data_IF_046156925752
#
_entry.id   IF_046156925752
#
_cell.length_a   1.000
_cell.length_b   1.000
_cell.length_c   1.000
_cell.angle_alpha   90.00
_cell.angle_beta   90.00
_cell.angle_gamma   90.00
#
_symmetry.space_group_name_H-M   'P 1'
#
loop_
_entity.id
_entity.type
_entity.pdbx_description
1 polymer ?
#
# COMPACT_ATOMS: atom_id res chain seq x y z
N UNK A 1 -7.81 34.09 -0.33
CA UNK A 1 -6.23 33.41 -1.52
C UNK A 1 -7.21 32.38 -1.98
N UNK A 2 -6.82 32.64 -3.29
CA UNK A 2 -7.46 31.30 -4.29
C UNK A 2 -5.97 30.53 -4.89
N UNK A 3 -6.58 29.37 -4.26
CA UNK A 3 -5.12 28.38 -4.40
C UNK A 3 -5.06 28.50 -6.35
N UNK A 4 -4.53 28.79 -7.25
CA UNK A 4 -4.33 28.17 -8.35
C UNK A 4 -3.52 27.20 -8.22
N UNK A 5 -4.06 25.68 -9.29
CA UNK A 5 -3.19 24.46 -9.46
C UNK A 5 -1.92 25.22 -9.92
N UNK A 6 -0.70 24.10 -9.86
CA UNK A 6 -0.02 24.55 -11.15
C UNK A 6 -0.49 24.36 -12.59
N UNK A 7 -0.24 24.69 -13.18
CA UNK A 7 -0.61 24.11 -14.86
C UNK A 7 0.12 23.40 -15.57
N UNK A 8 1.69 24.03 -15.07
CA UNK A 8 2.10 22.72 -15.54
C UNK A 8 3.22 21.96 -14.40
N UNK A 9 2.31 21.02 -13.89
CA UNK A 9 2.41 19.87 -13.24
C UNK A 9 2.06 18.81 -14.31
N UNK A 10 2.93 18.09 -14.96
CA UNK A 10 2.82 16.67 -15.64
C UNK A 10 2.82 15.90 -14.35
N UNK A 11 1.75 14.98 -14.18
CA UNK A 11 2.40 13.69 -13.09
C UNK A 11 3.09 12.60 -14.21
N UNK A 12 4.59 12.17 -13.41
CA UNK A 12 5.20 11.64 -13.88
C UNK A 12 4.68 10.04 -13.42
N UNK A 13 3.71 9.33 -13.72
CA UNK A 13 3.50 8.20 -13.26
C UNK A 13 4.42 7.17 -13.43
N UNK A 14 5.18 7.44 -14.10
CA UNK A 14 6.25 5.95 -14.15
C UNK A 14 7.36 6.17 -13.04
N UNK A 15 6.69 6.33 -11.50
CA UNK A 15 7.92 6.09 -10.88
C UNK A 15 8.19 4.78 -10.30
N UNK A 16 9.01 4.03 -10.42
CA UNK A 16 9.26 3.06 -9.65
C UNK A 16 9.75 2.47 -7.73
N UNK A 17 8.94 2.00 -7.27
CA UNK A 17 8.97 1.64 -5.89
C UNK A 17 10.42 1.08 -5.61
N UNK A 18 10.97 1.59 -4.95
CA UNK A 18 12.55 0.88 -4.30
C UNK A 18 12.40 -0.30 -4.03
N UNK A 19 12.98 -1.43 -4.18
CA UNK A 19 13.39 -2.50 -3.78
C UNK A 19 13.06 -3.03 -2.59
N UNK A 20 13.89 -2.33 -1.48
CA UNK A 20 13.46 -2.12 0.12
C UNK A 20 12.06 -2.03 0.52
N UNK A 21 12.03 -1.18 0.10
CA UNK A 21 10.06 -0.29 0.01
C UNK A 21 9.05 -1.32 -0.07
N UNK A 22 9.14 -1.67 -1.06
CA UNK A 22 8.38 -3.02 -1.73
C UNK A 22 8.44 -3.77 -0.90
N UNK A 23 9.77 -4.60 -0.32
CA UNK A 23 9.91 -5.47 0.26
C UNK A 23 9.55 -5.21 1.67
N UNK A 24 9.66 -4.28 2.53
CA UNK A 24 8.92 -3.75 3.60
C UNK A 24 7.50 -3.65 3.73
N UNK A 25 6.85 -3.60 2.92
CA UNK A 25 5.46 -3.43 2.44
C UNK A 25 4.92 -4.98 2.85
N UNK A 26 5.75 -5.58 1.59
CA UNK A 26 5.18 -7.10 2.16
C UNK A 26 5.49 -7.77 2.77
N UNK A 27 6.66 -7.55 3.58
CA UNK A 27 6.73 -8.46 5.01
C UNK A 27 5.22 -7.86 5.66
N UNK A 28 5.27 -6.32 5.83
CA UNK A 28 4.35 -5.72 6.57
C UNK A 28 2.44 -6.67 6.61
N UNK A 29 2.18 -6.16 5.38
CA UNK A 29 0.75 -6.73 5.10
C UNK A 29 0.89 -8.08 4.70
N UNK A 30 1.71 -8.61 4.85
CA UNK A 30 2.14 -10.60 4.47
C UNK A 30 0.65 -10.82 3.80
N UNK A 31 0.78 -10.67 2.01
CA UNK A 31 -0.26 -10.96 1.51
C UNK A 31 -0.26 -12.77 1.12
N UNK A 32 -1.59 -13.15 1.41
CA UNK A 32 -1.47 -14.98 0.84
C UNK A 32 -2.80 -15.23 -0.21
N UNK A 33 -2.51 -16.65 -0.24
CA UNK A 33 -3.07 -16.74 -1.30
C UNK A 33 -2.73 -16.40 -3.03
N UNK A 34 -3.89 -16.10 -3.77
CA UNK A 34 -3.20 -15.44 -4.90
C UNK A 34 -2.90 -13.94 -4.96
N UNK A 35 -1.92 -13.48 -5.58
CA UNK A 35 -1.48 -11.94 -5.39
C UNK A 35 -1.58 -11.51 -6.97
N UNK A 36 -2.08 -10.64 -7.20
CA UNK A 36 -1.56 -9.71 -8.29
C UNK A 36 -0.96 -8.42 -8.17
N UNK A 37 0.11 -8.28 -8.66
CA UNK A 37 0.95 -6.62 -8.90
C UNK A 37 -0.11 -5.98 -10.70
N UNK A 38 -0.52 -5.12 -9.92
CA UNK A 38 -1.27 -4.62 -11.43
C UNK A 38 -0.83 -3.87 -12.25
N UNK A 39 0.64 -3.19 -11.88
CA UNK A 39 1.39 -1.88 -12.52
C UNK A 39 3.04 -2.35 -11.90
N UNK A 40 3.04 -3.50 -12.64
CA UNK A 40 4.30 -4.42 -12.16
C UNK A 40 5.60 -3.49 -12.44
N UNK A 41 5.59 -3.14 -13.72
CA UNK A 41 7.36 -1.75 -14.04
C UNK A 41 8.14 -2.85 -14.04
N UNK A 42 9.04 -2.48 -13.49
CA UNK A 42 10.70 -3.64 -13.14
C UNK A 42 10.28 -4.73 -12.56
N UNK A 43 9.37 -5.01 -11.41
CA UNK A 43 8.93 -6.26 -10.73
C UNK A 43 9.64 -5.87 -9.15
N UNK A 44 9.83 -4.54 -8.87
CA UNK A 44 10.77 -4.43 -7.27
C UNK A 44 9.73 -5.23 -6.59
N UNK A 45 8.34 -5.12 -6.75
CA UNK A 45 7.50 -5.75 -5.92
C UNK A 45 7.14 -7.80 -5.72
N UNK A 46 7.58 -8.02 -7.79
CA UNK A 46 7.18 -9.05 -7.71
C UNK A 46 8.44 -9.89 -6.91
N UNK A 47 9.70 -9.47 -7.00
CA UNK A 47 10.82 -10.02 -6.29
C UNK A 47 10.65 -10.67 -4.65
N UNK A 48 9.64 -9.85 -4.33
CA UNK A 48 9.23 -10.02 -3.01
C UNK A 48 7.70 -11.13 -3.04
N UNK A 49 7.23 -11.06 -4.08
CA UNK A 49 5.70 -12.25 -4.24
C UNK A 49 5.89 -13.52 -5.20
N UNK A 50 6.41 -14.38 -4.31
CA UNK A 50 7.28 -15.58 -5.37
C UNK A 50 5.34 -16.21 -6.27
N UNK A 51 5.70 -16.52 -7.11
CA UNK A 51 4.46 -16.98 -7.76
C UNK A 51 3.19 -15.51 -7.76
N UNK A 52 3.16 -14.51 -7.40
CA UNK A 52 2.23 -13.72 -7.71
C UNK A 52 2.30 -13.48 -9.73
N UNK A 53 0.59 -13.05 -9.74
CA UNK A 53 0.08 -12.74 -11.17
C UNK A 53 0.74 -11.46 -11.52
N UNK A 54 1.01 -10.68 -12.43
CA UNK A 54 1.05 -9.52 -12.81
C UNK A 54 0.76 -9.32 -14.04
N UNK A 55 0.23 -7.96 -14.29
CA UNK A 55 0.28 -7.02 -15.41
C UNK A 55 1.16 -5.66 -15.54
N UNK A 56 1.51 -5.78 -16.80
CA UNK A 56 2.48 -4.07 -16.78
C UNK A 56 1.98 -3.60 -18.29
N UNK A 57 1.67 -2.52 -18.63
CA UNK A 57 1.37 -1.84 -19.35
C UNK A 57 1.72 -1.45 -20.68
N UNK A 58 3.44 -1.45 -20.09
CA UNK A 58 4.62 -1.52 -21.44
C UNK A 58 4.57 -2.64 -22.00
N UNK A 59 4.12 -3.99 -21.69
CA UNK A 59 4.20 -5.37 -21.81
C UNK A 59 2.98 -5.38 -22.96
N UNK A 60 1.90 -4.66 -22.90
CA UNK A 60 0.59 -4.99 -23.61
C UNK A 60 -0.50 -5.16 -22.29
N UNK A 61 -0.07 -5.77 -21.40
CA UNK A 61 -0.76 -6.13 -20.28
C UNK A 61 -1.38 -5.46 -19.44
N UNK A 62 -2.83 -5.17 -20.24
CA UNK A 62 -3.80 -4.02 -19.51
C UNK A 62 -4.71 -4.62 -18.32
N UNK A 63 -4.51 -4.30 -16.80
CA UNK A 63 -4.84 -4.40 -16.02
C UNK A 63 -6.65 -4.54 -15.68
N UNK A 64 -6.91 -3.35 -16.88
CA UNK A 64 -8.73 -3.24 -16.92
C UNK A 64 -8.99 -4.88 -17.03
N UNK A 65 -8.12 -5.31 -18.45
CA UNK A 65 -8.90 -6.55 -19.14
C UNK A 65 -8.56 -7.62 -17.79
N UNK A 66 -8.25 -7.32 -17.09
CA UNK A 66 -8.09 -8.92 -15.67
C UNK A 66 -9.08 -8.91 -15.02
N UNK A 67 -9.92 -10.25 -15.44
CA UNK A 67 -11.01 -10.39 -14.71
C UNK A 67 -11.42 -11.57 -14.07
N UNK A 68 -10.19 -12.60 -13.54
CA UNK A 68 -9.99 -13.40 -12.48
C UNK A 68 -9.74 -12.92 -11.05
N UNK A 69 -10.30 -13.81 -9.91
CA UNK A 69 -10.51 -13.27 -9.28
C UNK A 69 -9.16 -13.79 -8.66
N UNK A 70 -9.01 -12.58 -7.28
CA UNK A 70 -7.18 -12.95 -6.70
C UNK A 70 -7.92 -12.36 -5.19
N UNK A 71 -6.65 -13.07 -4.09
CA UNK A 71 -7.08 -12.71 -2.94
C UNK A 71 -7.01 -11.73 -2.75
N UNK A 72 -5.62 -10.79 -3.12
CA UNK A 72 -4.57 -9.92 -3.01
C UNK A 72 -4.65 -9.10 -4.10
N UNK A 73 -4.37 -7.87 -4.12
CA UNK A 73 -3.34 -6.46 -4.78
C UNK A 73 -2.86 -6.07 -3.78
N UNK A 74 -1.11 -5.57 -4.24
CA UNK A 74 -0.45 -5.05 -3.42
C UNK A 74 0.73 -4.40 -4.62
N UNK A 75 0.38 -2.75 -4.93
CA UNK A 75 0.86 -2.18 -6.17
C UNK A 75 0.98 -0.54 -5.91
N UNK A 76 2.13 -0.21 -6.71
CA UNK A 76 2.02 1.13 -6.43
C UNK A 76 1.77 1.91 -8.01
N UNK A 77 0.23 2.08 -8.03
CA UNK A 77 -0.94 2.40 -9.32
C UNK A 77 -0.43 4.18 -9.89
N UNK A 78 -1.03 4.31 -10.88
CA UNK A 78 -0.42 5.79 -11.64
C UNK A 78 -1.17 6.52 -11.16
N UNK A 79 -0.64 7.41 -10.23
CA UNK A 79 -1.60 8.63 -8.82
C UNK A 79 -2.70 9.06 -9.56
N UNK A 80 -2.39 9.61 -10.99
CA UNK A 80 -3.28 10.08 -12.12
C UNK A 80 -4.72 9.55 -12.22
N UNK A 81 -4.57 8.31 -12.32
CA UNK A 81 -5.60 6.92 -12.35
C UNK A 81 -6.36 6.07 -10.71
N UNK A 82 -5.52 6.50 -10.17
CA UNK A 82 -6.28 5.91 -8.65
C UNK A 82 -7.37 5.57 -8.43
N UNK A 83 -8.60 6.65 -8.91
CA UNK A 83 -9.49 6.21 -8.95
C UNK A 83 -9.99 4.98 -9.61
N UNK A 84 -9.51 4.42 -10.94
CA UNK A 84 -10.16 3.96 -11.67
C UNK A 84 -9.55 2.52 -11.34
N UNK A 85 -8.57 2.71 -10.99
CA UNK A 85 -7.09 1.21 -10.45
C UNK A 85 -8.15 0.88 -9.28
N UNK A 86 -8.21 1.53 -8.04
CA UNK A 86 -9.02 1.19 -7.25
C UNK A 86 -10.42 1.04 -7.33
N UNK A 87 -11.07 1.27 -8.23
CA UNK A 87 -12.43 0.72 -8.41
C UNK A 87 -12.63 -0.99 -9.03
N UNK A 88 -11.66 -1.06 -10.34
CA UNK A 88 -11.63 -2.16 -10.73
C UNK A 88 -10.72 -3.29 -9.78
N UNK A 89 -9.78 -2.76 -9.06
CA UNK A 89 -9.46 -3.92 -7.75
C UNK A 89 -9.95 -4.36 -6.82
N UNK A 90 -11.15 -3.40 -6.21
CA UNK A 90 -11.76 -3.98 -5.43
C UNK A 90 -13.14 -4.84 -6.19
N UNK A 91 -13.09 -4.61 -7.58
CA UNK A 91 -14.28 -5.65 -8.29
C UNK A 91 -13.40 -7.17 -8.44
N UNK A 92 -12.26 -7.24 -8.51
CA UNK A 92 -10.92 -8.44 -8.60
C UNK A 92 -10.68 -8.78 -7.34
N UNK A 93 -10.33 -8.37 -6.21
CA UNK A 93 -9.90 -8.52 -5.34
C UNK A 93 -10.22 -8.59 -4.13
N UNK A 94 -10.38 -9.01 -2.81
CA UNK A 94 -10.75 -8.95 -1.56
C UNK A 94 -9.73 -7.79 -0.64
N UNK A 95 -8.80 -8.22 -0.89
CA UNK A 95 -7.70 -6.92 -0.25
C UNK A 95 -6.91 -6.17 -1.08
N UNK A 96 -6.84 -5.00 -0.96
CA UNK A 96 -6.00 -3.80 -2.09
C UNK A 96 -5.20 -3.01 -1.14
N UNK A 97 -4.24 -3.05 -1.28
CA UNK A 97 -2.92 -1.97 -0.87
C UNK A 97 -2.08 -1.34 -1.88
N UNK A 98 -2.36 -0.34 -1.65
CA UNK A 98 -1.81 0.82 -2.74
C UNK A 98 -0.88 1.74 -1.94
N UNK A 99 0.42 1.62 -2.81
CA UNK A 99 1.02 2.85 -2.40
C UNK A 99 0.77 3.94 -2.86
N UNK A 100 0.55 5.22 -2.43
CA UNK A 100 0.44 6.36 -2.71
C UNK A 100 -0.06 7.87 -1.51
N UNK A 101 0.17 8.84 -1.79
CA UNK A 101 0.25 9.76 -0.95
C UNK A 101 -1.30 9.67 -0.41
N UNK A 102 -1.17 9.92 1.12
CA UNK A 102 -2.48 9.67 2.00
C UNK A 102 -3.36 10.78 1.83
N UNK A 103 -3.44 11.65 1.30
CA UNK A 103 -4.68 12.64 0.66
C UNK A 103 -5.09 11.75 -0.47
N UNK A 104 -4.68 11.32 -1.22
CA UNK A 104 -5.83 10.51 -1.88
C UNK A 104 -7.17 9.93 -1.77
N UNK A 105 -6.99 9.41 -0.64
CA UNK A 105 -8.06 8.27 -0.06
C UNK A 105 -8.79 9.11 0.62
N UNK A 106 -8.62 10.33 1.41
CA UNK A 106 -9.54 11.11 2.06
C UNK A 106 -10.47 11.88 1.74
N UNK A 107 -10.73 11.97 0.18
CA UNK A 107 -12.17 12.63 -0.18
C UNK A 107 -13.26 11.89 -0.22
N UNK A 108 -14.63 12.50 0.09
CA UNK A 108 -15.51 12.14 0.37
C UNK A 108 -16.14 11.20 -0.88
N UNK A 109 -15.61 11.37 -2.10
CA UNK A 109 -16.17 10.41 -3.13
C UNK A 109 -14.93 9.25 -3.13
N UNK A 110 -14.32 8.99 -2.71
CA UNK A 110 -13.17 8.17 -2.36
C UNK A 110 -14.26 6.85 -1.13
N UNK A 111 -13.88 7.55 -0.58
CA UNK A 111 -14.23 6.60 1.45
C UNK A 111 -15.75 6.42 0.77
N UNK A 112 -16.53 6.87 -0.24
CA UNK A 112 -18.22 6.45 -0.62
C UNK A 112 -18.04 5.18 -1.24
N UNK A 113 -16.74 5.61 -2.42
CA UNK A 113 -16.38 4.27 -3.69
C UNK A 113 -16.01 3.03 -3.10
N UNK A 114 -15.44 3.30 -1.82
CA UNK A 114 -14.52 2.46 -1.36
C UNK A 114 -15.84 1.48 -0.48
N UNK A 115 -17.17 1.93 0.22
CA UNK A 115 -17.99 1.72 1.11
C UNK A 115 -19.39 0.53 0.00
N UNK A 116 -19.93 1.93 -0.76
CA UNK A 116 -20.69 1.08 -1.94
C UNK A 116 -20.13 -0.11 -2.60
N UNK A 117 -18.50 -0.41 -2.59
CA UNK A 117 -18.40 -1.73 -3.37
C UNK A 117 -18.14 -2.48 -2.15
N UNK A 118 -18.60 -2.67 -0.91
CA UNK A 118 -18.57 -3.06 0.48
C UNK A 118 -17.20 -3.17 0.74
N UNK A 119 -16.46 -2.73 0.89
CA UNK A 119 -15.09 -2.40 1.55
C UNK A 119 -14.48 -1.48 2.55
N UNK A 120 -14.04 -1.67 3.74
CA UNK A 120 -13.74 -0.60 4.25
C UNK A 120 -12.04 -0.09 4.31
N UNK A 121 -11.57 0.98 4.47
CA UNK A 121 -10.32 1.69 4.55
C UNK A 121 -9.90 0.69 6.35
N UNK A 122 -8.88 -0.60 6.25
CA UNK A 122 -8.59 -0.74 7.19
C UNK A 122 -7.62 -0.32 7.97
N UNK A 123 -6.45 -0.46 7.08
CA UNK A 123 -4.85 0.91 7.54
C UNK A 123 -4.11 1.77 6.43
N UNK A 124 -3.52 2.64 7.25
CA UNK A 124 -2.67 2.99 6.14
C UNK A 124 -1.55 2.99 7.19
N UNK A 125 -0.38 2.61 6.67
CA UNK A 125 1.52 2.59 6.73
C UNK A 125 1.69 3.85 6.19
N UNK A 126 2.14 4.71 6.58
CA UNK A 126 3.29 5.36 6.68
C UNK A 126 4.35 5.29 5.84
N UNK A 127 5.20 5.43 4.90
CA UNK A 127 6.63 5.44 4.85
C UNK A 127 7.00 6.64 4.19
N UNK A 128 8.52 6.83 4.34
CA UNK A 128 9.11 7.53 4.06
C UNK A 128 9.53 7.88 2.42
N UNK A 129 8.85 9.43 1.91
CA UNK A 129 8.84 9.56 0.42
C UNK A 129 10.36 9.57 -0.10
N UNK A 130 10.73 8.43 -1.16
CA UNK A 130 11.90 8.30 -1.62
C UNK A 130 12.29 9.35 -2.59
N UNK A 131 13.39 9.63 -2.43
CA UNK A 131 13.42 11.05 -3.23
C UNK A 131 13.07 10.93 -5.10
N UNK A 132 12.90 10.35 -5.58
CA UNK A 132 12.76 9.47 -7.08
C UNK A 132 10.96 9.69 -7.28
N UNK A 133 10.29 9.65 -5.89
CA UNK A 133 9.29 9.98 -6.45
C UNK A 133 8.36 11.45 -6.25
N UNK A 134 7.68 12.60 -6.92
CA UNK A 134 7.09 13.43 -6.61
C UNK A 134 7.43 14.21 -5.23
N UNK A 135 7.60 15.58 -4.82
CA UNK A 135 7.95 15.93 -3.39
C UNK A 135 6.57 16.48 -3.64
N UNK A 136 5.39 16.16 -3.19
CA UNK A 136 4.34 17.05 -2.89
C UNK A 136 4.04 17.46 -1.65
N UNK A 137 4.55 17.46 -0.80
CA UNK A 137 4.51 17.92 0.64
C UNK A 137 3.52 17.03 1.21
N UNK A 138 3.04 16.12 0.17
CA UNK A 138 1.86 14.73 1.16
C UNK A 138 2.58 13.95 1.78
N UNK A 139 2.28 13.14 2.91
CA UNK A 139 2.82 12.26 2.97
C UNK A 139 2.28 10.77 2.13
N UNK A 140 3.16 10.06 2.12
CA UNK A 140 3.41 8.94 1.09
C UNK A 140 2.98 7.46 2.27
N UNK A 141 1.98 7.02 2.15
CA UNK A 141 1.94 5.59 2.71
C UNK A 141 1.18 4.37 1.48
N UNK A 142 1.35 3.42 2.05
CA UNK A 142 0.31 2.12 2.31
C UNK A 142 -0.92 2.46 2.55
N UNK A 143 -2.57 2.60 1.36
CA UNK A 143 -3.55 2.12 1.60
C UNK A 143 -4.09 0.86 1.68
N UNK A 144 -4.39 0.49 2.79
CA UNK A 144 -4.91 -0.86 2.62
C UNK A 144 -6.75 -0.66 2.85
N UNK A 145 -7.24 -1.55 1.93
CA UNK A 145 -8.89 -1.41 1.98
C UNK A 145 -9.04 -2.71 1.16
N UNK A 146 -9.72 -3.64 2.99
CA UNK A 146 -10.64 -4.71 2.66
C UNK A 146 -12.02 -4.91 2.68
N UNK A 147 -12.47 -6.31 1.49
CA UNK A 147 -13.76 -6.61 1.74
C UNK A 147 -14.25 -6.45 3.15
N UNK A 148 -15.55 -6.23 3.54
CA UNK A 148 -16.52 -6.32 4.58
C UNK A 148 -15.71 -5.76 5.97
N UNK A 149 -14.55 -5.24 5.79
CA UNK A 149 -14.04 -4.45 7.51
C UNK A 149 -14.88 -3.00 7.33
N UNK A 150 -15.39 -3.46 8.89
CA UNK A 150 -16.05 -2.19 9.07
C UNK A 150 -15.14 -1.66 10.50
N UNK A 151 -14.26 -2.22 11.08
CA UNK A 151 -13.06 -1.89 12.62
C UNK A 151 -12.92 -0.65 12.26
N UNK A 152 -12.09 0.04 12.99
CA UNK A 152 -11.38 1.10 13.57
C UNK A 152 -10.06 1.24 11.84
N UNK A 153 -9.85 2.55 11.71
CA UNK A 153 -8.82 2.42 10.20
C UNK A 153 -7.39 2.24 11.13
N UNK A 154 -6.07 1.35 11.32
CA UNK A 154 -5.02 1.09 11.97
C UNK A 154 -4.22 2.57 11.06
N UNK A 155 -3.45 3.06 11.90
CA UNK A 155 -2.03 4.28 11.18
C UNK A 155 -0.83 3.10 11.54
N UNK A 156 0.10 3.08 11.16
CA UNK A 156 1.30 2.48 11.48
C UNK A 156 2.29 3.26 10.67
N UNK A 157 3.26 3.59 11.71
CA UNK A 157 4.39 4.25 10.93
C UNK A 157 5.47 3.68 10.39
N UNK A 158 6.08 3.13 9.63
CA UNK A 158 6.95 2.28 8.96
C UNK A 158 8.35 3.05 8.23
N UNK A 159 8.16 4.55 8.55
CA UNK A 159 9.34 5.59 8.15
C UNK A 159 10.35 5.31 8.88
N UNK A 160 10.48 4.97 10.48
CA UNK A 160 11.16 4.59 11.03
C UNK A 160 11.71 2.93 11.14
N UNK A 161 12.98 3.45 10.89
CA UNK A 161 13.83 2.12 11.21
C UNK A 161 13.08 1.36 12.88
N UNK A 162 13.17 -0.43 12.61
CA UNK A 162 12.30 -0.89 13.49
C UNK A 162 14.00 -1.35 14.13
N UNK A 163 13.81 0.05 15.28
CA UNK A 163 14.49 -0.34 16.65
C UNK A 163 14.81 -1.54 16.68
N UNK A 164 15.86 -2.55 17.05
CA UNK A 164 15.97 -3.45 17.34
C UNK A 164 15.24 -3.80 18.42
N UNK A 165 14.43 -4.81 18.46
CA UNK A 165 13.27 -5.03 19.53
C UNK A 165 14.40 -5.33 20.58
N UNK A 166 14.32 -4.48 21.59
CA UNK A 166 14.72 -4.82 23.16
C UNK A 166 14.62 -6.12 23.58
N UNK A 167 15.06 -7.45 23.44
CA UNK A 167 14.17 -8.14 24.58
C UNK A 167 14.19 -8.00 25.49
N UNK A 168 12.88 -7.81 26.21
CA UNK A 168 12.40 -7.06 27.41
C UNK A 168 12.92 -8.52 28.32
N UNK A 169 13.97 -8.72 28.72
CA UNK A 169 14.60 -9.46 29.62
C UNK A 169 13.80 -9.95 30.51
N UNK A 170 14.13 -11.03 30.53
CA UNK A 170 13.48 -12.12 31.86
C UNK A 170 14.61 -11.62 33.09
N UNK A 171 14.69 -10.68 33.33
CA UNK A 171 15.68 -9.86 34.53
C UNK A 171 14.81 -9.50 35.91
N UNK A 172 13.65 -10.01 35.52
CA UNK A 172 12.70 -10.27 37.29
C UNK A 172 11.91 -11.28 37.77
N UNK A 173 13.34 -12.61 37.46
CA UNK A 173 12.91 -13.81 37.86
C UNK A 173 14.15 -14.03 38.95
N UNK A 174 15.45 -13.59 39.01
CA UNK A 174 16.43 -14.00 39.46
C UNK A 174 16.73 -13.20 40.99
N UNK A 175 15.78 -12.17 40.85
CA UNK A 175 15.91 -10.96 42.51
C UNK A 175 15.18 -11.48 43.24
N UNK A 176 14.61 -12.72 43.25
CA UNK A 176 13.27 -13.50 44.17
C UNK A 176 13.82 -14.60 44.48
N UNK A 177 14.90 -15.38 44.81
CA UNK A 177 15.50 -16.80 44.92
C UNK A 177 17.31 -15.95 45.86
N UNK A 178 17.13 -15.07 45.61
CA UNK A 178 18.50 -14.73 46.75
C UNK A 178 18.04 -13.80 48.07
N UNK A 179 16.91 -14.05 48.62
CA UNK A 179 16.69 -13.44 49.79
C UNK A 179 15.54 -14.40 50.47
N UNK A 180 15.68 -15.53 50.72
CA UNK A 180 15.10 -16.45 51.50
C UNK A 180 16.09 -17.43 52.25
#
# INVERSE_FOLDING_TARGET
>A
MRFQPNRNYTSDDVVQTPVEMAGRLVRHFSPEGKVLEPCAGEGNFLKHLPGAFSCEIQRGEDFFAWNEKVDWIITNPPWSQIRAFLSHSMEVADHVVFLMTVNHVWTKARLRDIREKGFGLKEIALVEMPPEFPQSGFQLGAVYVARGWAGPVGLTDLSREEAPRRQRGTARREMALAAG
#
